data_IF_523009723276
#
_entry.id   IF_523009723276
#
_cell.length_a   1.000
_cell.length_b   1.000
_cell.length_c   1.000
_cell.angle_alpha   90.00
_cell.angle_beta   90.00
_cell.angle_gamma   90.00
#
_symmetry.space_group_name_H-M   'P 1'
#
loop_
_entity.id
_entity.type
_entity.pdbx_description
1 polymer ?
#
# COMPACT_ATOMS: atom_id res chain seq x y z
N UNK A 1 -32.20 -9.26 -21.34
CA UNK A 1 -30.63 -9.54 -20.25
C UNK A 1 -30.98 -8.39 -18.70
N UNK A 2 -30.57 -8.96 -18.17
CA UNK A 2 -30.86 -8.41 -16.85
C UNK A 2 -29.82 -8.04 -16.23
N UNK A 3 -29.50 -6.72 -16.09
CA UNK A 3 -28.13 -5.84 -15.25
C UNK A 3 -28.42 -6.31 -14.16
N UNK A 4 -27.84 -7.23 -13.51
CA UNK A 4 -27.72 -7.15 -12.10
C UNK A 4 -26.68 -6.18 -11.46
N UNK A 5 -27.31 -5.29 -10.87
CA UNK A 5 -27.09 -3.99 -9.49
C UNK A 5 -26.14 -4.56 -8.61
N UNK A 6 -25.08 -4.38 -8.67
CA UNK A 6 -24.56 -4.70 -7.53
C UNK A 6 -24.55 -3.82 -6.69
N UNK A 7 -25.27 -3.92 -5.19
CA UNK A 7 -25.76 -3.58 -4.00
C UNK A 7 -24.31 -3.28 -3.25
N UNK A 8 -23.35 -2.26 -3.83
CA UNK A 8 -22.35 -1.58 -3.28
C UNK A 8 -22.66 -0.68 -1.96
N UNK A 9 -23.10 -0.72 -0.77
CA UNK A 9 -22.80 0.18 0.08
C UNK A 9 -22.01 1.11 0.07
N UNK A 10 -22.28 2.09 -0.79
CA UNK A 10 -21.68 3.71 -0.90
C UNK A 10 -22.29 4.32 -1.34
N UNK A 11 -22.40 5.21 0.09
CA UNK A 11 -23.45 6.47 0.08
C UNK A 11 -22.91 7.70 -0.73
N UNK A 12 -22.11 7.55 -1.99
CA UNK A 12 -21.11 8.09 -3.08
C UNK A 12 -21.64 7.75 -4.02
N UNK A 13 -22.42 8.30 -4.75
CA UNK A 13 -22.98 8.56 -6.38
C UNK A 13 -21.66 8.76 -6.98
N UNK A 14 -20.77 8.20 -6.60
CA UNK A 14 -19.38 8.44 -8.01
C UNK A 14 -19.46 7.71 -9.04
N UNK A 15 -19.24 8.92 -10.26
CA UNK A 15 -19.88 8.55 -11.48
C UNK A 15 -18.25 7.36 -12.00
N UNK A 16 -18.38 6.66 -12.88
CA UNK A 16 -16.90 6.14 -13.60
C UNK A 16 -15.76 7.04 -13.70
N UNK A 17 -16.66 8.22 -14.39
CA UNK A 17 -15.93 9.41 -14.71
C UNK A 17 -15.33 10.29 -13.65
N UNK A 18 -15.88 10.42 -12.81
CA UNK A 18 -14.93 11.26 -11.17
C UNK A 18 -14.18 9.78 -11.21
N UNK A 19 -14.30 9.09 -10.39
CA UNK A 19 -13.43 7.44 -10.61
C UNK A 19 -11.63 7.92 -11.52
N UNK A 20 -12.07 8.05 -12.66
CA UNK A 20 -11.07 8.43 -13.19
C UNK A 20 -10.56 9.44 -13.34
N UNK A 21 -10.72 10.72 -12.93
CA UNK A 21 -9.98 11.89 -12.93
C UNK A 21 -9.56 12.25 -11.21
N UNK A 22 -9.69 11.43 -10.59
CA UNK A 22 -9.35 11.27 -9.16
C UNK A 22 -7.55 11.17 -9.64
N UNK A 23 -6.89 11.73 -8.50
CA UNK A 23 -5.76 11.89 -8.63
C UNK A 23 -5.40 10.67 -8.04
N UNK A 24 -4.17 9.88 -7.83
CA UNK A 24 -3.62 8.66 -7.42
C UNK A 24 -3.76 8.37 -5.73
N UNK A 25 -3.74 9.68 -5.12
CA UNK A 25 -3.95 9.45 -3.80
C UNK A 25 -5.19 9.41 -3.50
N UNK A 26 -5.95 10.27 -4.10
CA UNK A 26 -7.35 10.39 -3.87
C UNK A 26 -7.80 8.90 -4.03
N UNK A 27 -7.33 8.08 -5.03
CA UNK A 27 -7.64 6.80 -5.39
C UNK A 27 -7.55 5.69 -4.22
N UNK A 28 -6.06 6.35 -3.79
CA UNK A 28 -5.24 5.21 -2.76
C UNK A 28 -6.67 5.52 -1.71
N UNK A 29 -6.84 6.96 -1.22
CA UNK A 29 -7.61 6.79 -0.05
C UNK A 29 -9.21 6.40 0.03
N UNK A 30 -9.48 5.95 -1.36
CA UNK A 30 -10.91 5.52 -1.53
C UNK A 30 -10.65 4.23 -1.78
N UNK A 31 -9.41 3.85 -1.81
CA UNK A 31 -9.17 2.06 -1.63
C UNK A 31 -9.44 1.60 -0.05
N UNK A 32 -8.80 2.13 0.50
CA UNK A 32 -8.78 2.04 1.99
C UNK A 32 -9.32 2.56 2.90
N UNK A 33 -10.63 3.23 1.96
CA UNK A 33 -11.58 3.95 3.64
C UNK A 33 -12.52 2.96 3.68
N UNK A 34 -12.91 1.65 3.47
CA UNK A 34 -13.73 0.50 4.45
C UNK A 34 -12.57 -0.61 4.46
N UNK A 35 -11.56 -0.36 5.01
CA UNK A 35 -10.37 -1.16 5.66
C UNK A 35 -10.56 -0.78 7.17
N UNK A 36 -11.41 -1.99 7.89
CA UNK A 36 -11.53 -2.33 9.02
C UNK A 36 -9.87 -2.64 9.75
N UNK A 37 -9.92 -2.17 10.86
CA UNK A 37 -8.19 -2.20 11.66
C UNK A 37 -7.84 -3.73 11.88
N UNK A 38 -8.57 -4.71 11.50
CA UNK A 38 -8.39 -6.14 11.90
C UNK A 38 -7.88 -6.50 10.44
N UNK A 39 -8.53 -5.82 9.11
CA UNK A 39 -8.36 -6.35 8.13
C UNK A 39 -7.29 -5.47 7.29
N UNK A 40 -7.10 -3.90 7.96
CA UNK A 40 -5.94 -3.36 7.25
C UNK A 40 -5.00 -3.43 6.82
N UNK A 41 -4.15 -4.75 7.48
CA UNK A 41 -3.14 -5.16 7.02
C UNK A 41 -3.00 -6.12 5.19
N UNK A 42 -3.99 -7.12 5.72
CA UNK A 42 -4.50 -7.90 4.26
C UNK A 42 -4.83 -6.87 3.13
N UNK A 43 -5.74 -5.69 3.63
CA UNK A 43 -6.06 -4.97 2.41
C UNK A 43 -5.07 -4.16 1.94
N UNK A 44 -4.12 -3.73 2.44
CA UNK A 44 -2.84 -3.23 2.21
C UNK A 44 -2.37 -4.00 1.05
N UNK A 45 -2.09 -5.20 1.61
CA UNK A 45 -1.03 -6.59 0.53
C UNK A 45 -1.90 -6.95 -0.67
N UNK A 46 -3.52 -6.95 -0.61
CA UNK A 46 -4.40 -6.83 -1.29
C UNK A 46 -4.70 -5.75 -2.15
N UNK A 47 -4.37 -4.72 -2.22
CA UNK A 47 -5.07 -4.00 -2.53
C UNK A 47 -3.75 -2.66 -3.11
N UNK A 48 -3.40 -2.15 -1.65
CA UNK A 48 -2.63 -1.14 -2.03
C UNK A 48 -1.25 -1.16 -2.64
N UNK A 49 -0.91 -2.17 -2.82
CA UNK A 49 0.47 -3.06 -2.69
C UNK A 49 0.63 -3.40 -4.30
N UNK A 50 -0.53 -3.89 -4.69
CA UNK A 50 -0.91 -3.65 -6.70
C UNK A 50 -1.32 -2.11 -7.11
N UNK A 51 -1.78 -1.58 -6.15
CA UNK A 51 -1.83 -0.34 -6.67
C UNK A 51 -0.77 0.90 -6.91
N UNK A 52 -0.47 0.71 -6.14
CA UNK A 52 1.18 1.50 -5.90
C UNK A 52 2.22 1.18 -7.26
N UNK A 53 2.29 -0.11 -6.82
CA UNK A 53 3.13 -1.24 -8.20
C UNK A 53 2.47 -0.59 -9.72
N UNK A 54 1.18 -0.58 -9.93
CA UNK A 54 0.20 0.28 -11.33
C UNK A 54 1.05 1.64 -11.62
N UNK A 55 1.07 2.80 -10.22
CA UNK A 55 1.49 4.12 -10.73
C UNK A 55 3.12 3.63 -10.58
N UNK A 56 3.95 3.30 -9.97
CA UNK A 56 5.76 2.96 -10.20
C UNK A 56 5.84 2.92 -11.47
N UNK A 57 4.95 1.43 -12.36
CA UNK A 57 4.85 1.21 -13.67
C UNK A 57 4.94 2.68 -15.09
N UNK A 58 3.33 3.72 -14.58
CA UNK A 58 3.46 4.49 -15.31
C UNK A 58 4.39 5.80 -15.19
N UNK A 59 4.74 6.28 -13.60
CA UNK A 59 5.65 7.13 -13.17
C UNK A 59 6.82 6.36 -12.21
N UNK A 60 8.11 6.30 -12.71
CA UNK A 60 8.84 5.87 -11.63
C UNK A 60 9.25 6.86 -10.27
N UNK A 61 8.85 6.74 -9.49
CA UNK A 61 9.08 7.19 -7.96
C UNK A 61 7.55 7.20 -7.55
N UNK A 62 6.52 6.86 -8.39
CA UNK A 62 5.76 7.33 -8.07
C UNK A 62 5.21 6.27 -6.57
N UNK A 63 4.98 5.55 -6.38
CA UNK A 63 4.96 4.26 -5.68
C UNK A 63 5.20 5.00 -3.75
N UNK A 64 6.76 5.26 -3.86
CA UNK A 64 7.74 5.80 -2.86
C UNK A 64 6.64 6.84 -2.42
N UNK A 65 6.27 8.30 -3.26
CA UNK A 65 5.67 9.17 -2.81
C UNK A 65 4.61 8.96 -2.45
N UNK A 66 3.75 8.48 -2.96
CA UNK A 66 2.41 8.24 -2.73
C UNK A 66 2.17 7.12 -1.32
N UNK A 67 2.67 6.28 -0.98
CA UNK A 67 2.87 5.69 0.05
C UNK A 67 3.21 6.44 1.10
N UNK A 68 4.45 7.08 1.23
CA UNK A 68 4.62 7.99 2.16
C UNK A 68 4.07 9.11 2.16
N UNK A 69 3.23 9.98 1.15
CA UNK A 69 2.16 11.20 1.16
C UNK A 69 0.86 10.44 2.09
N UNK A 70 0.95 9.06 1.69
CA UNK A 70 -0.46 8.64 2.57
C UNK A 70 -0.14 8.01 3.96
N UNK A 71 1.15 7.73 4.10
CA UNK A 71 1.52 6.88 5.94
C UNK A 71 1.47 8.32 6.67
N UNK A 72 2.44 9.66 6.26
CA UNK A 72 2.02 10.87 6.32
C UNK A 72 0.95 11.56 6.82
N UNK A 73 -0.16 11.50 6.28
CA UNK A 73 -1.66 12.01 6.40
C UNK A 73 -2.43 10.78 7.75
N UNK A 74 -1.64 9.69 7.22
CA UNK A 74 -2.68 8.91 8.57
C UNK A 74 -1.77 8.71 9.61
N UNK A 75 -0.47 9.32 10.15
CA UNK A 75 0.45 9.84 10.93
C UNK A 75 -0.18 11.27 11.91
N UNK A 76 -0.84 12.22 10.84
CA UNK A 76 -1.33 12.88 11.91
C UNK A 76 -2.08 12.74 12.30
N UNK A 77 -3.11 11.38 12.66
CA UNK A 77 -4.58 11.53 13.62
C UNK A 77 -4.37 10.23 14.29
N UNK A 78 -3.72 8.87 13.60
CA UNK A 78 -3.01 7.86 14.44
C UNK A 78 -1.68 7.05 13.87
N UNK A 79 -0.88 6.77 14.51
CA UNK A 79 0.53 5.95 14.55
C UNK A 79 -0.13 4.45 14.05
N UNK A 80 -1.27 3.84 15.02
CA UNK A 80 -1.25 2.22 14.77
C UNK A 80 -1.36 2.03 13.32
N UNK A 81 -2.25 2.16 12.17
CA UNK A 81 -2.15 2.06 10.95
C UNK A 81 -0.78 2.20 10.66
N UNK A 82 -0.12 3.18 10.23
CA UNK A 82 1.30 3.23 9.45
C UNK A 82 2.20 2.59 10.67
N UNK A 83 2.20 2.02 11.62
CA UNK A 83 3.24 1.13 12.25
C UNK A 83 2.74 -0.39 12.18
N UNK A 84 1.46 -0.91 12.00
CA UNK A 84 0.82 -2.02 11.71
C UNK A 84 1.34 -1.93 10.64
N UNK A 85 1.11 -1.43 9.57
CA UNK A 85 2.00 -1.97 8.16
C UNK A 85 3.75 -1.93 8.24
N UNK A 86 4.32 -1.25 8.73
CA UNK A 86 5.74 -2.06 9.55
C UNK A 86 6.47 -2.71 10.25
N UNK A 87 5.18 -2.98 11.24
CA UNK A 87 5.86 -4.30 12.04
C UNK A 87 5.01 -5.75 10.63
N UNK A 88 4.02 -5.24 10.41
CA UNK A 88 3.63 -7.06 8.91
C UNK A 88 4.66 -6.47 7.67
N UNK A 89 6.20 -5.48 7.53
CA UNK A 89 6.73 -5.57 6.15
C UNK A 89 7.44 -6.17 6.83
N UNK A 90 8.05 -6.34 8.08
CA UNK A 90 9.33 -6.75 8.14
C UNK A 90 9.31 -8.52 7.60
N UNK A 91 10.56 -8.88 7.02
CA UNK A 91 10.71 -10.25 6.82
C UNK A 91 11.12 -10.75 8.13
N UNK A 92 10.90 -12.07 9.07
CA UNK A 92 11.09 -12.37 10.26
C UNK A 92 12.54 -12.38 10.40
N UNK A 93 13.27 -11.46 10.72
CA UNK A 93 15.11 -11.69 10.67
C UNK A 93 14.87 -12.73 11.78
N UNK A 94 14.95 -13.67 11.84
CA UNK A 94 15.45 -15.21 12.58
C UNK A 94 17.48 -14.53 12.98
N UNK A 95 17.11 -14.16 14.22
CA UNK A 95 18.16 -13.39 14.69
C UNK A 95 18.98 -14.57 15.43
N UNK A 96 19.31 -15.36 14.86
CA UNK A 96 20.45 -16.43 15.23
C UNK A 96 21.51 -15.88 14.78
N UNK A 97 22.41 -15.08 15.25
CA UNK A 97 24.16 -15.06 15.90
C UNK A 97 24.29 -13.42 16.23
N UNK A 98 25.44 -13.55 17.09
CA UNK A 98 25.33 -11.96 17.73
C UNK A 98 26.79 -11.16 16.91
N UNK A 99 26.76 -9.92 17.13
CA UNK A 99 27.89 -9.06 16.82
C UNK A 99 28.42 -8.68 15.52
N UNK A 100 27.65 -7.68 14.86
CA UNK A 100 28.23 -6.43 14.05
C UNK A 100 27.45 -5.18 14.16
N UNK A 101 28.30 -4.45 14.47
CA UNK A 101 27.53 -2.93 14.18
C UNK A 101 27.22 -2.64 12.94
N UNK A 102 26.41 -2.97 12.48
CA UNK A 102 26.00 -2.47 11.07
C UNK A 102 24.39 -1.74 11.35
N UNK A 103 23.99 -0.72 11.21
CA UNK A 103 22.46 -0.08 10.91
C UNK A 103 22.37 -0.44 9.85
N UNK A 104 21.32 -1.76 9.37
CA UNK A 104 20.69 -1.65 8.31
C UNK A 104 19.80 -0.86 8.11
N UNK A 105 19.76 -0.01 7.04
CA UNK A 105 19.38 1.24 6.19
C UNK A 105 17.54 -0.07 6.35
N UNK A 106 16.69 0.74 6.90
CA UNK A 106 15.24 -0.07 6.72
C UNK A 106 15.14 0.40 5.06
N UNK A 107 15.55 -0.34 4.49
CA UNK A 107 14.94 -0.31 3.29
C UNK A 107 13.98 -0.60 3.76
N UNK A 108 12.54 -0.29 3.50
CA UNK A 108 11.32 -0.43 3.11
C UNK A 108 11.80 -1.11 1.82
N UNK A 109 11.61 -2.46 1.91
CA UNK A 109 11.47 -3.30 0.59
C UNK A 109 10.31 -2.85 0.30
N UNK A 110 10.34 -1.71 -1.23
CA UNK A 110 9.15 -1.23 -1.79
C UNK A 110 9.46 -2.70 -2.30
N UNK A 111 8.69 -3.37 -2.71
CA UNK A 111 8.02 -4.51 -3.40
C UNK A 111 8.91 -4.97 -4.40
N UNK A 112 9.87 -5.69 -4.75
CA UNK A 112 10.39 -6.35 -5.66
C UNK A 112 9.55 -7.25 -6.58
N UNK A 113 9.38 -6.64 -7.81
CA UNK A 113 8.62 -7.96 -8.78
C UNK A 113 9.76 -8.92 -9.08
N UNK A 114 10.08 -9.82 -9.32
CA UNK A 114 10.80 -10.79 -10.00
C UNK A 114 11.59 -11.14 -9.18
N UNK A 115 11.85 -13.10 -9.16
CA UNK A 115 13.14 -13.44 -8.66
C UNK A 115 14.81 -12.87 -8.92
N UNK A 116 15.43 -13.74 -8.05
CA UNK A 116 16.53 -14.30 -8.60
C UNK A 116 17.40 -13.90 -10.26
N UNK A 117 17.93 -12.77 -10.74
CA UNK A 117 18.03 -12.88 -11.85
C UNK A 117 19.71 -12.29 -11.62
N UNK A 118 20.31 -13.37 -11.31
CA UNK A 118 22.15 -13.83 -12.19
C UNK A 118 22.54 -13.21 -13.59
N UNK A 119 23.08 -11.93 -13.44
CA UNK A 119 23.45 -11.41 -14.72
C UNK A 119 25.05 -11.41 -15.00
N UNK A 120 25.83 -11.84 -15.16
CA UNK A 120 27.43 -12.57 -15.62
C UNK A 120 28.17 -11.56 -14.57
#
# INVERSE_FOLDING_TARGET
>A
METLVYETACELSLTLRDLQHLSDIDKLRLLMKNSSAERYVKDVFQWMVPFLHRCEKQIGGASEALLREYLVTLSRQDLSLPLAVFQHSRPDVSIHTPHTHRAVPCRVKVFQPGGLQDVH
#
